data_IF_068038437835
#
_entry.id   IF_068038437835
#
_cell.length_a   1.000
_cell.length_b   1.000
_cell.length_c   1.000
_cell.angle_alpha   90.00
_cell.angle_beta   90.00
_cell.angle_gamma   90.00
#
_symmetry.space_group_name_H-M   'P 1'
#
loop_
_entity.id
_entity.type
_entity.pdbx_description
1 polymer ?
#
# COMPACT_ATOMS: atom_id res chain seq x y z
N UNK A 1 26.99 -20.83 19.50
CA UNK A 1 25.98 -21.21 18.57
C UNK A 1 25.74 -20.34 17.28
N UNK A 2 25.52 -21.00 15.79
CA UNK A 2 25.81 -20.14 15.00
C UNK A 2 24.49 -20.23 14.29
N UNK A 3 23.52 -19.44 14.26
CA UNK A 3 22.48 -19.10 12.44
C UNK A 3 23.04 -18.72 11.58
N UNK A 4 22.84 -19.47 10.58
CA UNK A 4 23.36 -19.36 8.81
C UNK A 4 22.06 -18.54 8.75
N UNK A 5 21.11 -18.30 8.31
CA UNK A 5 19.78 -17.60 7.74
C UNK A 5 19.36 -17.34 8.90
N UNK A 6 18.80 -15.90 8.05
CA UNK A 6 17.70 -14.73 8.75
C UNK A 6 16.66 -15.43 9.54
N UNK A 7 16.05 -17.08 8.59
CA UNK A 7 15.15 -17.71 9.02
C UNK A 7 15.49 -17.77 10.53
N UNK A 8 16.56 -18.89 10.43
CA UNK A 8 16.94 -19.41 11.62
C UNK A 8 17.40 -18.70 13.09
N UNK A 9 18.00 -17.41 12.74
CA UNK A 9 18.04 -16.26 13.61
C UNK A 9 17.00 -15.89 14.66
N UNK A 10 15.63 -15.83 13.93
CA UNK A 10 14.79 -15.30 14.17
C UNK A 10 13.68 -16.65 15.05
N UNK A 11 13.97 -18.08 14.68
CA UNK A 11 13.52 -19.11 15.23
C UNK A 11 14.38 -19.00 16.66
N UNK A 12 15.50 -19.01 16.63
CA UNK A 12 16.54 -19.20 17.77
C UNK A 12 16.34 -17.83 18.47
N UNK A 13 16.20 -16.76 18.23
CA UNK A 13 16.51 -15.40 19.15
C UNK A 13 14.94 -15.13 19.52
N UNK A 14 13.77 -15.33 18.74
CA UNK A 14 12.07 -15.15 19.01
C UNK A 14 12.24 -13.19 19.46
N UNK A 15 12.70 -12.50 18.46
CA UNK A 15 12.96 -11.26 19.10
C UNK A 15 11.20 -10.88 18.67
N UNK A 16 10.94 -10.02 19.57
CA UNK A 16 9.55 -8.84 19.48
C UNK A 16 9.78 -7.72 18.11
N UNK A 17 11.00 -7.46 18.15
CA UNK A 17 11.31 -6.65 16.58
C UNK A 17 13.10 -7.12 16.21
N UNK A 18 12.75 -6.63 15.26
CA UNK A 18 13.99 -6.06 14.10
C UNK A 18 14.49 -4.94 13.67
N UNK A 19 15.63 -4.37 13.76
CA UNK A 19 16.25 -3.64 13.11
C UNK A 19 16.98 -3.42 12.04
N UNK A 20 16.77 -3.71 10.74
CA UNK A 20 17.49 -3.57 9.80
C UNK A 20 17.86 -2.64 9.22
N UNK A 21 19.50 -3.06 8.98
CA UNK A 21 20.19 -1.84 7.96
C UNK A 21 20.68 -2.28 6.72
N UNK A 22 20.34 -1.82 5.63
CA UNK A 22 20.43 -2.57 4.45
C UNK A 22 20.66 -1.46 3.28
N UNK A 23 21.87 -1.63 2.27
CA UNK A 23 22.29 -0.86 1.04
C UNK A 23 22.40 -2.43 0.24
N UNK A 24 22.18 -2.48 -1.38
CA UNK A 24 20.22 -1.98 -1.48
C UNK A 24 19.22 -2.69 -0.61
N UNK A 25 17.96 -2.41 -0.56
CA UNK A 25 16.62 -2.76 -0.25
C UNK A 25 16.20 -3.63 -1.32
N UNK A 26 15.52 -4.69 -1.01
CA UNK A 26 14.35 -5.10 -1.35
C UNK A 26 13.34 -4.87 -1.03
N UNK A 27 12.00 -4.73 -1.11
CA UNK A 27 10.45 -4.57 -0.84
C UNK A 27 9.78 -5.50 -0.26
N UNK A 28 10.10 -6.95 -1.10
CA UNK A 28 9.71 -8.25 -1.25
C UNK A 28 10.48 -8.70 0.25
N UNK A 29 11.66 -8.26 0.50
CA UNK A 29 12.15 -8.59 1.44
C UNK A 29 11.47 -7.57 2.44
N UNK A 30 11.42 -6.60 2.96
CA UNK A 30 10.80 -5.83 3.94
C UNK A 30 9.47 -6.76 3.96
N UNK A 31 8.62 -6.59 2.89
CA UNK A 31 7.03 -7.36 3.56
C UNK A 31 7.29 -8.94 4.30
N UNK A 32 8.10 -9.65 3.21
CA UNK A 32 8.30 -10.93 3.96
C UNK A 32 8.60 -10.98 5.40
N UNK A 33 9.50 -10.12 5.76
CA UNK A 33 10.22 -10.21 7.54
C UNK A 33 8.95 -9.47 8.40
N UNK A 34 8.20 -8.33 7.63
CA UNK A 34 7.16 -7.31 8.65
C UNK A 34 6.04 -8.36 8.93
N UNK A 35 5.46 -9.66 7.61
CA UNK A 35 4.91 -10.08 8.05
C UNK A 35 5.01 -11.15 9.44
N UNK A 36 6.22 -11.25 10.00
CA UNK A 36 6.97 -12.53 10.82
C UNK A 36 7.42 -11.55 12.28
N UNK A 37 7.16 -10.56 12.48
CA UNK A 37 7.85 -9.95 13.10
C UNK A 37 8.03 -8.12 12.88
N UNK A 38 7.90 -7.82 14.08
CA UNK A 38 7.80 -5.99 14.13
C UNK A 38 9.29 -5.08 13.34
N UNK A 39 9.16 -4.41 12.48
CA UNK A 39 10.50 -4.55 11.61
C UNK A 39 10.23 -3.36 11.45
N UNK A 40 12.14 -2.09 12.21
CA UNK A 40 12.45 -1.05 11.49
C UNK A 40 13.51 -0.93 10.77
N UNK A 41 13.40 -0.39 9.63
CA UNK A 41 14.25 -0.38 8.31
C UNK A 41 14.96 0.60 7.84
N UNK A 42 15.91 0.88 8.12
CA UNK A 42 17.19 2.00 7.42
C UNK A 42 17.93 1.72 6.38
N UNK A 43 17.75 2.43 5.13
CA UNK A 43 18.50 1.91 3.66
C UNK A 43 19.01 3.66 3.33
N UNK A 44 20.33 3.32 2.23
CA UNK A 44 20.59 4.66 1.76
C UNK A 44 20.27 4.12 0.04
N UNK A 45 19.53 3.34 -0.39
CA UNK A 45 19.01 3.24 -1.43
C UNK A 45 20.34 2.31 -2.31
N UNK A 46 19.90 1.28 -3.61
CA UNK A 46 18.78 1.76 -3.94
C UNK A 46 17.34 0.95 -3.98
N UNK A 47 16.36 1.05 -4.04
CA UNK A 47 14.87 0.52 -2.98
C UNK A 47 14.28 -0.08 -4.34
N UNK A 48 14.26 -1.50 -4.43
CA UNK A 48 13.39 -2.42 -5.21
C UNK A 48 11.91 -2.34 -4.90
N UNK A 49 11.35 -2.93 -5.72
CA UNK A 49 9.69 -2.92 -5.06
C UNK A 49 9.47 -2.31 -3.92
N UNK A 50 9.48 -0.74 -4.26
CA UNK A 50 8.62 0.57 -3.81
C UNK A 50 7.01 0.17 -2.99
N UNK A 51 6.61 -0.33 -3.98
CA UNK A 51 5.09 -0.03 -3.70
C UNK A 51 5.26 -1.89 -2.77
N UNK A 52 5.86 -2.72 -3.16
CA UNK A 52 6.18 -3.66 -1.54
C UNK A 52 6.42 -2.95 -0.27
N UNK A 53 7.01 -1.77 -0.25
CA UNK A 53 7.77 -1.39 1.07
C UNK A 53 6.31 -0.64 1.46
N UNK A 54 6.03 0.14 0.85
CA UNK A 54 4.66 0.46 1.03
C UNK A 54 3.06 -0.23 1.96
N UNK A 55 2.65 -1.34 1.50
CA UNK A 55 2.33 -2.40 1.42
C UNK A 55 2.57 -3.25 2.57
N UNK A 56 4.25 -3.23 3.22
CA UNK A 56 4.41 -3.53 4.40
C UNK A 56 4.31 -2.59 5.56
N UNK A 57 4.45 -1.36 5.16
CA UNK A 57 3.87 -0.28 6.15
C UNK A 57 2.38 -0.14 6.46
N UNK A 58 1.79 -0.58 5.37
CA UNK A 58 0.19 -0.44 5.99
C UNK A 58 -0.42 -1.28 6.85
N UNK A 59 0.17 -2.62 5.98
CA UNK A 59 -0.84 -4.31 6.85
C UNK A 59 0.50 -4.56 8.17
N UNK A 60 1.68 -4.40 8.06
CA UNK A 60 2.41 -4.54 9.09
C UNK A 60 2.92 -3.54 10.68
N UNK A 61 2.62 -2.41 9.97
CA UNK A 61 3.30 -1.21 10.52
C UNK A 61 4.91 -1.06 10.46
N UNK A 62 5.63 -2.01 9.54
CA UNK A 62 6.98 -1.26 9.41
C UNK A 62 7.12 0.19 9.46
N UNK A 63 8.43 0.11 9.91
CA UNK A 63 8.90 1.73 9.91
C UNK A 63 9.90 1.35 8.63
N UNK A 64 10.00 2.24 7.39
CA UNK A 64 11.18 2.59 6.58
C UNK A 64 11.96 3.92 6.32
N UNK A 65 13.13 4.54 6.69
CA UNK A 65 14.04 5.42 6.52
C UNK A 65 14.60 5.81 5.61
N UNK A 66 14.94 6.32 4.88
CA UNK A 66 16.47 6.42 4.57
C UNK A 66 17.23 7.00 5.29
N UNK A 67 18.75 6.46 5.35
CA UNK A 67 19.71 7.65 5.53
C UNK A 67 20.63 7.26 4.74
N UNK A 68 21.41 8.39 4.45
CA UNK A 68 23.11 8.49 3.31
C UNK A 68 23.82 7.71 3.88
N UNK A 69 24.30 7.40 3.06
CA UNK A 69 26.30 6.37 3.44
C UNK A 69 26.22 5.69 4.75
N UNK A 70 25.03 4.10 3.99
CA UNK A 70 25.18 3.20 4.89
C UNK A 70 25.85 2.15 3.27
N UNK A 71 26.75 1.46 4.27
CA UNK A 71 27.25 0.49 2.94
C UNK A 71 27.67 -0.68 3.21
N UNK A 72 26.94 -1.15 4.65
CA UNK A 72 26.48 -2.65 4.86
C UNK A 72 25.06 -2.93 5.19
N UNK A 73 24.77 -4.35 5.10
CA UNK A 73 23.68 -5.02 6.17
C UNK A 73 23.72 -5.67 7.56
N UNK A 74 22.85 -4.86 8.23
CA UNK A 74 23.28 -5.30 9.57
C UNK A 74 21.99 -5.77 10.44
N UNK A 75 21.29 -6.57 11.13
CA UNK A 75 20.48 -7.15 11.59
C UNK A 75 20.55 -6.77 12.96
N UNK A 76 19.90 -5.83 13.81
CA UNK A 76 19.55 -6.16 15.32
C UNK A 76 18.35 -6.76 15.71
N UNK A 77 18.02 -8.10 16.33
CA UNK A 77 17.42 -8.97 16.85
C UNK A 77 16.80 -8.04 17.98
N UNK A 78 15.89 -7.67 18.70
CA UNK A 78 15.76 -7.24 19.72
C UNK A 78 14.49 -7.64 20.83
N UNK A 79 14.52 -8.66 21.69
CA UNK A 79 13.94 -9.68 22.68
C UNK A 79 14.22 -9.79 24.24
N UNK A 80 14.17 -11.24 24.11
CA UNK A 80 14.65 -11.62 25.60
C UNK A 80 16.19 -11.15 25.89
N UNK A 81 16.54 -11.72 24.22
CA UNK A 81 18.17 -11.19 24.15
C UNK A 81 18.43 -10.27 22.81
N UNK A 82 19.39 -9.44 23.20
CA UNK A 82 19.60 -8.70 21.73
C UNK A 82 20.80 -9.68 21.36
N UNK A 83 20.54 -9.64 19.89
CA UNK A 83 21.04 -10.22 19.21
C UNK A 83 21.93 -9.47 17.83
N UNK A 84 22.95 -9.48 17.43
CA UNK A 84 23.61 -8.95 16.16
C UNK A 84 23.83 -9.97 15.14
N UNK A 85 23.26 -9.27 13.89
CA UNK A 85 24.04 -10.54 13.04
C UNK A 85 24.68 -9.62 11.65
N UNK A 86 25.01 -9.74 10.77
CA UNK A 86 25.76 -9.45 9.74
C UNK A 86 25.50 -10.25 8.75
N UNK A 87 25.03 -9.80 7.61
CA UNK A 87 24.80 -10.67 6.08
C UNK A 87 24.02 -9.72 4.77
N UNK A 88 24.14 -10.61 4.18
CA UNK A 88 22.97 -9.78 2.70
C UNK A 88 22.05 -8.43 2.88
N UNK A 89 22.20 -7.65 1.81
CA UNK A 89 20.99 -6.88 2.01
C UNK A 89 19.79 -7.56 2.14
N UNK A 90 18.89 -6.77 2.78
CA UNK A 90 17.08 -7.35 3.00
C UNK A 90 16.99 -7.55 2.14
N UNK A 91 16.60 -8.86 0.53
CA UNK A 91 15.60 -9.31 -0.27
C UNK A 91 14.80 -10.21 0.02
N UNK A 92 14.04 -10.75 -0.86
CA UNK A 92 13.35 -12.03 -0.54
C UNK A 92 13.53 -13.01 -0.16
N UNK A 93 14.74 -13.49 -0.60
CA UNK A 93 15.67 -14.51 -0.38
C UNK A 93 15.86 -14.78 0.59
N UNK A 94 16.71 -13.55 1.62
CA UNK A 94 16.88 -13.28 2.32
C UNK A 94 16.64 -13.29 3.48
N UNK A 95 15.22 -12.69 3.94
CA UNK A 95 14.33 -12.35 4.71
C UNK A 95 12.82 -13.88 4.78
N UNK A 96 13.32 -15.09 3.67
CA UNK A 96 12.66 -16.03 3.53
C UNK A 96 13.52 -17.26 4.24
N UNK A 97 15.15 -17.01 4.08
CA UNK A 97 16.06 -17.58 4.76
C UNK A 97 16.57 -18.86 3.86
N UNK A 98 16.53 -18.72 2.07
CA UNK A 98 17.11 -18.79 1.12
C UNK A 98 18.55 -18.83 0.96
N UNK A 99 18.66 -17.84 1.65
CA UNK A 99 20.19 -17.19 1.39
C UNK A 99 20.94 -17.84 3.22
N UNK A 100 21.93 -18.45 3.26
CA UNK A 100 23.00 -18.75 3.79
C UNK A 100 24.14 -17.82 4.48
N UNK A 101 23.87 -16.86 4.16
CA UNK A 101 25.29 -15.95 4.44
C UNK A 101 25.32 -14.86 5.48
N UNK A 102 24.10 -15.04 6.45
CA UNK A 102 23.87 -14.43 7.94
C UNK A 102 24.82 -14.96 8.66
N UNK A 103 25.73 -14.27 9.60
CA UNK A 103 26.65 -14.32 10.56
C UNK A 103 26.28 -13.84 12.42
N UNK A 104 25.66 -14.18 13.21
CA UNK A 104 25.45 -13.52 14.19
C UNK A 104 27.14 -13.62 14.89
N UNK A 105 27.33 -12.35 15.14
CA UNK A 105 28.62 -12.01 15.55
C UNK A 105 28.28 -11.47 17.75
N UNK A 106 27.40 -10.99 17.84
CA UNK A 106 27.06 -10.62 19.47
C UNK A 106 25.64 -10.98 19.64
N UNK A 107 25.49 -11.48 20.42
CA UNK A 107 24.27 -12.01 21.20
C UNK A 107 24.16 -10.83 23.05
N UNK A 108 24.52 -9.88 22.84
CA UNK A 108 25.00 -8.55 23.89
C UNK A 108 24.43 -7.35 23.41
N UNK A 109 24.12 -6.69 24.91
CA UNK A 109 23.39 -5.34 24.72
C UNK A 109 24.18 -4.64 23.45
N UNK A 110 23.82 -4.23 22.24
CA UNK A 110 24.55 -3.36 21.54
C UNK A 110 23.93 -1.85 21.35
N UNK A 111 25.27 -1.02 21.80
CA UNK A 111 24.38 0.69 21.37
C UNK A 111 24.89 1.26 20.26
N UNK A 112 23.96 2.02 19.79
CA UNK A 112 24.59 2.93 18.88
C UNK A 112 23.95 3.09 17.75
N UNK A 113 23.42 1.73 17.10
CA UNK A 113 22.74 1.15 16.01
C UNK A 113 21.44 2.05 16.01
N UNK A 114 20.64 2.26 17.26
CA UNK A 114 19.23 2.61 17.43
C UNK A 114 19.76 4.31 17.33
N UNK A 115 20.58 5.26 16.84
CA UNK A 115 20.55 6.33 16.20
C UNK A 115 20.52 6.54 15.06
N UNK A 116 20.42 5.71 14.13
CA UNK A 116 20.43 5.70 12.72
C UNK A 116 18.89 5.71 12.14
N UNK A 117 17.98 5.14 13.18
CA UNK A 117 16.27 4.80 12.93
C UNK A 117 15.74 5.60 13.64
N UNK A 118 16.71 7.08 13.91
CA UNK A 118 15.67 8.22 14.71
C UNK A 118 16.04 9.60 13.55
N UNK A 119 17.36 9.18 12.93
CA UNK A 119 17.94 10.47 11.74
C UNK A 119 17.33 10.46 10.67
N UNK A 120 16.82 9.32 10.06
CA UNK A 120 16.79 8.95 8.82
C UNK A 120 15.26 9.85 8.27
N UNK A 121 15.11 9.64 7.10
CA UNK A 121 13.57 10.42 6.80
C UNK A 121 12.60 9.50 6.02
N UNK A 122 11.43 9.00 6.79
CA UNK A 122 10.46 7.84 5.92
C UNK A 122 10.55 8.10 4.35
N UNK A 123 10.47 6.73 4.27
CA UNK A 123 11.06 6.50 2.62
C UNK A 123 9.67 6.93 1.87
N UNK A 124 8.47 6.91 2.49
CA UNK A 124 7.52 7.46 1.53
C UNK A 124 7.42 9.28 1.65
N UNK A 125 8.29 9.90 1.93
CA UNK A 125 8.40 11.54 1.65
C UNK A 125 9.11 11.95 0.55
N UNK A 126 9.69 10.99 0.02
CA UNK A 126 10.78 10.67 -0.65
C UNK A 126 10.21 10.62 -2.19
N UNK A 127 11.38 10.65 -3.34
CA UNK A 127 10.79 10.98 -4.43
C UNK A 127 11.51 9.80 -4.89
N UNK A 128 11.10 8.93 -5.83
CA UNK A 128 11.88 7.58 -6.21
C UNK A 128 12.74 8.03 -7.06
N UNK A 129 13.60 8.67 -8.06
CA UNK A 129 14.22 9.21 -8.27
C UNK A 129 15.76 9.60 -7.41
N UNK A 130 15.37 9.50 -5.74
CA UNK A 130 16.25 9.43 -4.32
C UNK A 130 16.37 8.15 -4.26
N UNK A 131 15.33 7.48 -3.70
CA UNK A 131 15.89 5.87 -3.46
C UNK A 131 16.15 5.04 -4.67
N UNK A 132 16.67 5.82 -5.78
CA UNK A 132 17.02 4.57 -7.37
C UNK A 132 16.07 4.12 -8.09
N UNK A 133 16.22 3.99 -9.61
CA UNK A 133 15.42 3.75 -10.29
C UNK A 133 14.48 2.47 -10.07
N UNK A 134 13.52 1.94 -11.00
CA UNK A 134 12.73 1.28 -10.80
C UNK A 134 11.64 0.85 -11.60
N UNK A 135 11.15 -0.57 -11.92
CA UNK A 135 9.60 -0.60 -12.59
C UNK A 135 8.58 0.04 -12.29
N UNK A 136 8.61 0.01 -10.83
CA UNK A 136 7.71 0.72 -9.86
C UNK A 136 7.50 1.93 -9.12
N UNK A 137 8.47 2.93 -9.92
CA UNK A 137 9.03 4.35 -9.48
C UNK A 137 7.95 4.94 -9.85
N UNK A 138 7.39 5.07 -10.90
CA UNK A 138 6.25 6.14 -10.86
C UNK A 138 5.27 5.55 -10.07
N UNK A 139 4.56 4.66 -9.98
CA UNK A 139 3.45 4.03 -9.26
C UNK A 139 3.64 4.41 -7.29
N UNK A 140 4.85 4.28 -7.17
CA UNK A 140 5.26 4.84 -6.10
C UNK A 140 4.97 6.35 -5.70
N UNK A 141 5.44 7.08 -6.60
CA UNK A 141 5.35 8.48 -6.50
C UNK A 141 4.07 9.09 -6.40
N UNK A 142 3.46 8.63 -7.19
CA UNK A 142 2.11 8.84 -8.00
C UNK A 142 1.06 8.39 -6.21
N UNK A 143 1.29 6.94 -5.96
CA UNK A 143 1.24 6.15 -4.32
C UNK A 143 1.25 7.01 -3.37
N UNK A 144 2.70 7.52 -2.76
CA UNK A 144 2.64 8.82 -2.04
C UNK A 144 2.42 10.06 -2.17
N UNK A 145 2.31 10.72 -3.18
CA UNK A 145 1.37 11.65 -3.29
C UNK A 145 -0.21 11.66 -3.08
N UNK A 146 -0.41 11.06 -3.67
CA UNK A 146 -2.06 11.00 -3.12
C UNK A 146 -2.26 10.91 -2.17
N UNK A 147 -1.46 9.91 -1.07
CA UNK A 147 -1.61 9.86 0.30
C UNK A 147 -0.53 10.87 1.17
N UNK A 148 -0.52 11.66 0.48
CA UNK A 148 -0.25 13.17 1.13
C UNK A 148 -0.98 14.36 1.04
N UNK A 149 -1.97 14.15 0.09
CA UNK A 149 -2.94 15.34 -0.10
C UNK A 149 -3.87 15.24 1.41
N UNK A 150 -3.96 16.39 1.52
CA UNK A 150 -5.45 17.08 1.92
C UNK A 150 -6.42 17.58 1.35
N UNK A 151 -6.93 16.94 1.30
CA UNK A 151 -8.47 17.55 0.61
C UNK A 151 -9.79 17.47 2.10
N UNK A 152 -10.31 18.73 1.83
CA UNK A 152 -11.65 19.67 2.63
C UNK A 152 -12.49 19.87 1.75
N UNK A 153 -13.44 18.52 1.28
CA UNK A 153 -14.48 19.04 0.48
C UNK A 153 -15.28 18.40 0.84
N UNK A 154 -16.70 18.84 -0.67
CA UNK A 154 -18.10 17.76 0.39
C UNK A 154 -18.37 16.99 -0.58
N UNK A 155 -18.26 16.93 -1.82
CA UNK A 155 -18.46 16.43 -2.64
C UNK A 155 -17.62 15.45 -3.67
N UNK A 156 -18.05 14.23 -4.27
CA UNK A 156 -16.78 13.46 -4.83
C UNK A 156 -16.62 14.19 -6.33
N UNK A 157 -17.01 14.93 -6.61
CA UNK A 157 -16.56 15.71 -8.10
C UNK A 157 -15.35 16.67 -7.90
N UNK A 158 -16.11 17.39 -6.38
CA UNK A 158 -14.76 18.57 -6.66
C UNK A 158 -13.22 17.55 -6.03
N UNK A 159 -13.76 16.72 -5.20
CA UNK A 159 -12.70 15.96 -4.61
C UNK A 159 -11.88 15.46 -5.74
N UNK A 160 -12.46 14.98 -6.97
CA UNK A 160 -11.52 13.84 -7.70
C UNK A 160 -10.76 15.56 -8.65
N UNK A 161 -11.93 16.36 -8.68
CA UNK A 161 -10.92 17.75 -9.68
C UNK A 161 -9.83 18.37 -8.72
N UNK A 162 -9.99 18.22 -7.57
CA UNK A 162 -9.08 19.03 -6.44
C UNK A 162 -8.13 18.11 -6.55
N UNK A 163 -8.17 16.00 -6.63
CA UNK A 163 -6.91 15.22 -6.89
C UNK A 163 -6.38 15.50 -8.10
N UNK A 164 -7.15 15.86 -9.48
CA UNK A 164 -6.48 15.80 -10.52
C UNK A 164 -5.45 17.06 -10.42
N UNK A 165 -5.79 18.32 -10.15
CA UNK A 165 -5.21 19.51 -10.22
C UNK A 165 -4.33 19.81 -9.15
N UNK A 166 -3.84 18.69 -7.85
CA UNK A 166 -2.62 18.61 -6.98
C UNK A 166 -1.42 18.30 -7.67
N UNK A 167 -1.64 18.03 -8.89
CA UNK A 167 -0.14 17.21 -9.52
C UNK A 167 0.03 16.02 -9.16
N UNK A 168 -0.71 15.57 -8.14
CA UNK A 168 -0.57 13.72 -7.51
C UNK A 168 0.34 12.68 -8.73
N UNK A 169 -0.26 13.13 -10.27
CA UNK A 169 -0.06 12.18 -11.77
C UNK A 169 0.84 13.07 -12.63
N UNK A 170 1.42 14.17 -11.92
CA UNK A 170 2.36 14.87 -13.06
C UNK A 170 1.43 15.26 -14.75
N UNK A 171 0.15 15.33 -14.13
CA UNK A 171 -0.07 15.46 -15.23
C UNK A 171 -1.93 16.10 -15.23
N UNK A 172 -2.56 17.16 -15.28
CA UNK A 172 -3.72 18.28 -15.09
C UNK A 172 -5.10 17.32 -15.92
N UNK A 173 -5.05 16.95 -17.16
CA UNK A 173 -5.82 16.54 -18.45
C UNK A 173 -6.55 15.36 -18.03
N UNK A 174 -7.64 15.33 -17.08
CA UNK A 174 -8.71 14.36 -16.56
C UNK A 174 -8.36 12.63 -17.09
N UNK A 175 -8.03 12.81 -18.63
CA UNK A 175 -8.10 11.68 -18.89
C UNK A 175 -7.21 11.00 -19.02
N UNK A 176 -5.72 11.50 -19.30
CA UNK A 176 -4.61 11.22 -19.04
C UNK A 176 -4.25 10.56 -17.27
N UNK A 177 -5.41 11.38 -16.01
CA UNK A 177 -4.98 11.21 -15.14
C UNK A 177 -5.95 9.68 -14.93
N UNK A 178 -6.95 9.46 -15.71
CA UNK A 178 -7.94 8.41 -15.31
C UNK A 178 -7.43 6.97 -16.33
N UNK A 179 -6.59 7.25 -17.27
CA UNK A 179 -5.49 6.53 -17.94
C UNK A 179 -4.40 6.13 -16.84
N UNK A 180 -3.70 6.66 -16.65
CA UNK A 180 -2.51 6.44 -15.52
C UNK A 180 -2.90 5.46 -14.10
N UNK A 181 -3.92 6.28 -13.73
CA UNK A 181 -4.41 5.49 -11.94
C UNK A 181 -5.36 4.41 -12.67
N UNK A 182 -6.11 4.40 -13.89
CA UNK A 182 -6.26 2.59 -14.31
C UNK A 182 -5.19 1.49 -14.01
N UNK A 183 -4.10 2.02 -15.15
CA UNK A 183 -2.80 1.21 -15.29
C UNK A 183 -2.60 1.02 -13.68
N UNK A 184 -2.03 2.25 -12.99
CA UNK A 184 -2.20 1.39 -11.88
C UNK A 184 -2.47 0.41 -11.03
N UNK A 185 -3.37 0.93 -11.19
CA UNK A 185 -4.78 -0.18 -9.69
C UNK A 185 -4.47 -1.43 -10.83
N UNK A 186 -4.44 -1.64 -11.91
CA UNK A 186 -4.77 -2.90 -12.82
C UNK A 186 -3.33 -3.01 -12.49
N UNK A 187 -1.99 -2.57 -12.99
CA UNK A 187 -0.68 -3.28 -12.72
C UNK A 187 -0.68 -3.94 -11.51
N UNK A 188 -0.88 -3.49 -10.57
CA UNK A 188 -0.67 -3.24 -9.10
C UNK A 188 -1.95 -4.18 -8.23
N UNK A 189 -3.09 -4.56 -9.13
CA UNK A 189 -3.80 -5.42 -8.35
C UNK A 189 -3.58 -6.21 -7.00
N UNK A 190 -2.44 -7.10 -7.11
CA UNK A 190 -1.96 -8.08 -6.26
C UNK A 190 -1.65 -7.75 -5.16
N UNK A 191 -1.35 -5.91 -4.79
CA UNK A 191 -0.42 -5.34 -3.93
C UNK A 191 -1.48 -4.72 -3.25
N UNK A 192 -1.51 -4.93 -1.98
CA UNK A 192 -2.37 -4.43 -0.93
C UNK A 192 -1.81 -2.73 -0.03
N UNK A 193 -1.43 -2.18 -0.87
CA UNK A 193 -1.13 -1.20 0.00
C UNK A 193 -2.56 0.02 -0.34
N UNK A 194 -2.16 1.01 0.55
CA UNK A 194 -3.36 2.36 0.60
C UNK A 194 -2.88 2.69 -0.53
N UNK A 195 -3.74 3.45 -1.23
CA UNK A 195 -3.96 4.75 -2.62
C UNK A 195 -4.30 5.87 -1.83
N UNK A 196 -5.45 5.85 -1.25
CA UNK A 196 -5.82 7.51 -0.59
C UNK A 196 -6.46 6.73 0.80
N UNK A 197 -6.34 7.63 1.86
CA UNK A 197 -7.21 7.60 3.33
C UNK A 197 -8.19 8.14 3.55
N UNK A 198 -9.11 7.49 3.60
CA UNK A 198 -10.18 8.46 4.00
C UNK A 198 -10.57 8.90 5.05
N UNK A 199 -10.94 10.77 5.19
CA UNK A 199 -10.73 10.76 6.32
C UNK A 199 -12.29 11.24 6.94
N UNK A 200 -12.90 10.66 6.19
CA UNK A 200 -14.61 10.56 7.39
C UNK A 200 -14.31 9.14 7.58
N UNK A 201 -14.12 8.48 7.00
CA UNK A 201 -13.94 6.65 7.97
C UNK A 201 -12.85 6.56 8.27
N UNK A 202 -12.10 7.28 8.32
CA UNK A 202 -10.41 6.85 8.96
C UNK A 202 -9.77 5.52 8.33
N UNK A 203 -10.19 5.08 7.50
CA UNK A 203 -9.45 3.84 7.05
C UNK A 203 -9.20 4.17 5.38
N UNK A 204 -8.12 2.94 4.89
CA UNK A 204 -7.00 3.22 3.60
C UNK A 204 -7.71 2.40 2.70
N UNK A 205 -8.16 3.20 1.25
CA UNK A 205 -8.38 2.96 0.33
C UNK A 205 -7.37 1.63 -0.33
N UNK A 206 -7.18 0.45 -0.68
CA UNK A 206 -6.32 -0.38 -1.37
C UNK A 206 -6.51 -0.23 -2.67
N UNK A 207 -4.94 -0.34 -3.19
CA UNK A 207 -5.29 -0.81 -4.83
C UNK A 207 -5.92 -1.40 -5.00
N UNK A 208 -6.23 -2.74 -4.29
CA UNK A 208 -7.23 -4.23 -5.12
C UNK A 208 -8.59 -3.50 -4.73
N UNK A 209 -8.81 -3.26 -3.92
CA UNK A 209 -10.61 -2.31 -3.69
C UNK A 209 -10.84 -1.88 -4.62
N UNK A 210 -9.80 -0.89 -5.20
CA UNK A 210 -10.35 -0.11 -6.07
C UNK A 210 -10.54 -0.95 -7.78
N UNK A 211 -9.41 -1.57 -8.02
CA UNK A 211 -9.54 -2.40 -9.14
C UNK A 211 -10.55 -3.46 -8.98
N UNK A 212 -11.10 -4.02 -8.05
CA UNK A 212 -12.55 -5.16 -7.56
C UNK A 212 -13.63 -3.96 -7.56
N UNK A 213 -13.27 -3.39 -7.03
CA UNK A 213 -14.79 -2.16 -6.93
C UNK A 213 -15.25 -1.92 -8.64
N UNK A 214 -14.13 -1.60 -9.44
CA UNK A 214 -14.12 -1.30 -11.24
C UNK A 214 -14.84 -2.30 -11.78
N UNK A 215 -14.30 -3.61 -11.37
CA UNK A 215 -15.30 -4.74 -11.93
C UNK A 215 -16.03 -5.62 -11.38
N UNK A 216 -16.99 -4.90 -10.01
CA UNK A 216 -18.13 -5.63 -9.58
C UNK A 216 -19.19 -4.38 -9.90
N UNK A 217 -18.85 -3.39 -10.46
CA UNK A 217 -19.62 -1.92 -11.13
C UNK A 217 -19.71 -2.57 -12.79
N UNK A 218 -19.06 -2.90 -13.02
CA UNK A 218 -18.89 -3.52 -14.67
C UNK A 218 -19.86 -5.03 -14.85
N UNK A 219 -20.27 -5.65 -13.79
CA UNK A 219 -21.02 -6.52 -13.54
C UNK A 219 -21.94 -6.77 -12.60
N UNK A 220 -22.53 -5.19 -12.27
CA UNK A 220 -23.59 -4.64 -11.17
C UNK A 220 -25.05 -5.00 -12.39
N UNK A 221 -26.10 -5.53 -11.42
CA UNK A 221 -27.44 -5.97 -11.78
C UNK A 221 -27.96 -5.15 -10.93
N UNK A 222 -28.06 -4.44 -10.36
CA UNK A 222 -29.00 -3.83 -9.23
C UNK A 222 -29.87 -2.87 -9.64
N UNK A 223 -29.80 -2.33 -10.93
CA UNK A 223 -30.54 -0.75 -11.98
C UNK A 223 -31.32 -1.91 -12.99
N UNK A 224 -32.64 -1.73 -12.79
CA UNK A 224 -33.70 -2.16 -14.12
C UNK A 224 -32.60 -1.83 -15.41
N UNK A 225 -32.32 -0.93 -15.24
CA UNK A 225 -31.24 -0.29 -16.95
C UNK A 225 -29.98 0.12 -16.68
N UNK A 226 -29.20 -1.06 -17.06
CA UNK A 226 -27.78 -1.04 -17.19
C UNK A 226 -27.00 -1.70 -16.17
N UNK A 227 -25.64 -1.44 -15.79
CA UNK A 227 -25.11 -2.66 -15.02
C UNK A 227 -24.62 -1.44 -14.24
N UNK A 228 -25.19 -1.70 -13.08
CA UNK A 228 -24.96 -0.25 -11.52
C UNK A 228 -25.03 -1.56 -10.71
N UNK A 229 -24.19 -0.97 -9.29
CA UNK A 229 -24.48 -1.45 -7.89
C UNK A 229 -24.87 -0.20 -7.09
N UNK A 230 -25.98 -0.50 -6.38
CA UNK A 230 -26.58 0.54 -5.71
C UNK A 230 -25.76 0.04 -4.15
N UNK A 231 -25.60 1.55 -3.81
CA UNK A 231 -24.85 1.54 -2.86
C UNK A 231 -22.96 1.81 -2.42
N UNK A 232 -22.47 2.46 -1.33
CA UNK A 232 -20.91 2.27 -1.56
C UNK A 232 -20.42 0.79 -0.85
N UNK A 233 -21.39 0.42 0.39
CA UNK A 233 -20.89 -0.49 1.35
C UNK A 233 -20.81 -2.16 0.24
N UNK A 234 -21.84 -1.88 -0.44
CA UNK A 234 -22.43 -3.06 -1.38
C UNK A 234 -21.30 -3.67 -2.34
N UNK A 235 -20.84 -2.06 -2.81
CA UNK A 235 -19.68 -2.30 -3.97
C UNK A 235 -18.62 -2.86 -3.11
N UNK A 236 -18.02 -2.53 -2.37
CA UNK A 236 -16.82 -2.74 -1.31
C UNK A 236 -16.93 -4.15 -0.68
N UNK A 237 -17.97 -4.81 -0.10
CA UNK A 237 -18.13 -5.89 0.22
C UNK A 237 -18.03 -7.16 -0.73
N UNK A 238 -18.54 -6.73 -2.10
CA UNK A 238 -18.41 -7.82 -3.37
C UNK A 238 -16.47 -7.42 -3.55
N UNK A 239 -16.14 -6.18 -3.93
CA UNK A 239 -14.72 -6.04 -4.28
C UNK A 239 -13.63 -6.91 -3.44
N UNK A 240 -13.97 -6.83 -2.11
CA UNK A 240 -13.28 -7.35 -0.91
C UNK A 240 -13.41 -8.80 -0.85
N UNK A 241 -14.53 -9.38 -1.41
CA UNK A 241 -14.39 -10.85 -1.91
C UNK A 241 -13.57 -11.68 -2.93
N UNK A 242 -13.04 -10.17 -3.98
CA UNK A 242 -12.24 -10.80 -5.02
C UNK A 242 -10.44 -10.59 -4.23
N UNK A 243 -10.80 -9.75 -3.71
CA UNK A 243 -9.18 -8.78 -3.26
C UNK A 243 -8.07 -9.50 -2.57
N UNK A 244 -6.86 -9.57 -2.90
CA UNK A 244 -5.93 -10.66 -2.28
C UNK A 244 -6.18 -10.36 -0.46
N UNK A 245 -6.11 -11.55 0.18
CA UNK A 245 -5.75 -11.10 1.73
C UNK A 245 -5.60 -10.03 2.74
N UNK A 246 -5.31 -9.48 3.17
CA UNK A 246 -4.32 -8.67 3.95
C UNK A 246 -4.94 -7.99 5.11
N UNK A 247 -4.35 -7.85 5.97
CA UNK A 247 -4.70 -7.38 7.48
C UNK A 247 -5.81 -5.86 7.14
N UNK A 248 -5.51 -4.63 6.31
CA UNK A 248 -6.14 -3.69 6.35
C UNK A 248 -7.33 -4.24 5.33
N UNK A 249 -7.28 -5.11 4.78
CA UNK A 249 -9.05 -5.86 4.29
C UNK A 249 -9.79 -6.24 5.33
N UNK A 250 -9.08 -6.86 6.40
CA UNK A 250 -10.28 -7.59 7.88
C UNK A 250 -10.64 -6.03 8.50
N UNK A 251 -10.16 -5.06 8.77
CA UNK A 251 -10.58 -3.43 9.58
C UNK A 251 -11.66 -3.37 7.86
N UNK A 252 -11.73 -3.24 6.81
CA UNK A 252 -12.85 -2.72 6.12
C UNK A 252 -13.83 -4.05 6.44
N UNK A 253 -13.71 -4.97 6.22
CA UNK A 253 -14.80 -6.06 6.62
C UNK A 253 -15.59 -5.87 7.89
N UNK A 254 -14.86 -5.69 8.70
CA UNK A 254 -14.93 -5.38 10.39
C UNK A 254 -16.40 -4.29 9.82
N UNK A 255 -15.35 -2.99 9.22
CA UNK A 255 -16.15 -1.66 9.08
C UNK A 255 -17.51 -1.68 8.17
N UNK A 256 -17.63 -2.47 7.69
CA UNK A 256 -18.62 -2.59 6.29
C UNK A 256 -19.55 -3.63 7.50
N UNK A 257 -20.17 -4.39 8.42
CA UNK A 257 -20.34 -5.31 9.34
C UNK A 257 -20.99 -4.13 10.23
N UNK A 258 -20.20 -3.46 10.75
CA UNK A 258 -20.76 -2.04 11.99
C UNK A 258 -21.48 -1.37 11.45
N UNK A 259 -22.98 -0.96 11.86
CA UNK A 259 -23.74 -0.44 11.27
C UNK A 259 -23.70 1.09 11.07
N UNK A 260 -23.18 2.28 12.25
CA UNK A 260 -22.65 3.30 12.55
C UNK A 260 -21.46 3.48 11.41
N UNK A 261 -20.63 2.72 11.06
CA UNK A 261 -19.37 2.85 10.28
C UNK A 261 -19.74 2.61 9.17
N UNK A 262 -20.45 1.66 9.03
CA UNK A 262 -21.09 1.65 7.42
C UNK A 262 -21.87 2.53 7.11
N UNK A 263 -22.84 3.68 7.56
CA UNK A 263 -23.12 5.02 7.59
C UNK A 263 -22.64 5.75 6.85
N UNK A 264 -21.15 6.23 7.77
CA UNK A 264 -20.08 6.75 7.51
C UNK A 264 -19.43 6.52 5.80
N UNK A 265 -19.34 5.06 5.99
CA UNK A 265 -19.43 4.70 4.24
C UNK A 265 -19.64 4.83 3.13
N UNK A 266 -21.32 5.16 3.81
CA UNK A 266 -22.28 5.67 2.58
C UNK A 266 -21.93 6.98 2.47
N UNK A 267 -21.70 8.05 3.33
CA UNK A 267 -21.85 8.99 3.14
C UNK A 267 -20.63 10.17 2.82
N UNK A 268 -19.40 8.99 3.00
CA UNK A 268 -18.29 9.10 2.50
C UNK A 268 -18.02 9.60 0.94
N UNK A 269 -17.76 11.22 0.68
CA UNK A 269 -17.66 11.47 -0.85
C UNK A 269 -16.02 11.07 -1.54
N UNK A 270 -15.43 10.42 -0.57
CA UNK A 270 -13.69 10.01 -1.11
C UNK A 270 -13.87 8.77 -1.61
N UNK A 271 -14.88 7.52 -0.99
CA UNK A 271 -14.40 6.67 -1.92
C UNK A 271 -15.05 6.66 -3.00
N UNK A 272 -16.19 7.46 -3.43
CA UNK A 272 -16.29 7.69 -5.16
C UNK A 272 -15.49 8.01 -5.85
N UNK A 273 -15.24 9.81 -5.62
CA UNK A 273 -14.10 10.12 -6.12
C UNK A 273 -13.14 9.80 -6.52
N UNK A 274 -11.99 8.85 -5.35
CA UNK A 274 -11.14 7.58 -6.15
C UNK A 274 -11.64 6.52 -7.05
N UNK A 275 -12.98 6.14 -6.71
CA UNK A 275 -13.64 5.47 -8.17
C UNK A 275 -13.78 6.36 -9.48
N UNK A 276 -14.21 7.66 -9.47
CA UNK A 276 -13.89 7.93 -10.54
C UNK A 276 -12.56 8.58 -11.49
N UNK A 277 -11.86 8.77 -10.40
CA UNK A 277 -10.34 9.24 -10.69
C UNK A 277 -10.11 7.89 -12.15
N UNK A 278 -10.71 6.87 -12.26
CA UNK A 278 -10.31 5.77 -12.66
C UNK A 278 -10.71 6.00 -14.13
N UNK A 279 -11.45 6.75 -14.32
CA UNK A 279 -12.43 7.01 -15.72
C UNK A 279 -13.05 5.66 -15.86
N UNK A 280 -13.59 4.72 -15.71
CA UNK A 280 -14.64 3.90 -15.21
C UNK A 280 -15.84 3.63 -14.64
N UNK A 281 -15.86 4.46 -14.18
CA UNK A 281 -17.17 4.59 -13.12
C UNK A 281 -17.44 5.27 -12.68
N UNK A 282 -19.06 5.58 -13.07
CA UNK A 282 -19.93 7.50 -12.71
C UNK A 282 -20.42 7.03 -11.87
N UNK A 283 -20.62 8.18 -11.12
CA UNK A 283 -21.08 7.95 -9.55
C UNK A 283 -22.94 8.72 -9.87
N UNK A 284 -23.78 8.26 -9.80
CA UNK A 284 -25.14 9.25 -9.56
C UNK A 284 -25.66 8.83 -8.93
N UNK A 285 -26.66 9.57 -8.40
CA UNK A 285 -27.97 9.76 -7.04
C UNK A 285 -29.06 8.86 -7.63
N UNK A 286 -29.87 7.94 -6.67
CA UNK A 286 -30.92 7.17 -6.89
C UNK A 286 -31.92 8.03 -6.45
N UNK A 287 -32.85 9.12 -7.47
CA UNK A 287 -33.39 9.98 -6.79
C UNK A 287 -34.93 9.35 -6.08
N UNK A 288 -35.03 8.17 -5.91
CA UNK A 288 -36.14 7.88 -4.47
C UNK A 288 -35.52 7.60 -3.47
N UNK A 289 -34.22 7.42 -3.13
CA UNK A 289 -33.99 7.07 -2.19
C UNK A 289 -32.20 7.79 -1.61
N UNK A 290 -31.71 8.69 -2.60
CA UNK A 290 -30.62 9.62 -2.21
C UNK A 290 -29.04 8.82 -2.12
N UNK A 291 -29.42 7.68 -2.67
CA UNK A 291 -28.43 6.51 -2.52
C UNK A 291 -27.21 6.89 -3.99
N UNK A 292 -26.23 6.73 -3.51
CA UNK A 292 -25.69 6.52 -4.39
C UNK A 292 -25.25 5.57 -5.61
N UNK A 293 -25.45 5.41 -7.09
CA UNK A 293 -25.23 4.26 -8.03
C UNK A 293 -24.13 4.20 -8.88
N UNK A 294 -23.20 3.50 -8.78
CA UNK A 294 -21.77 3.18 -9.54
C UNK A 294 -22.44 2.59 -10.61
N UNK A 295 -22.01 3.32 -11.98
CA UNK A 295 -22.54 2.70 -13.40
C UNK A 295 -21.01 2.61 -13.67
N UNK A 296 -21.00 1.33 -14.63
CA UNK A 296 -19.59 1.39 -15.58
C UNK A 296 -19.47 2.28 -16.96
N UNK A 297 -18.79 3.30 -17.06
CA UNK A 297 -19.13 4.28 -18.03
C UNK A 297 -18.74 4.15 -18.93
N UNK A 298 -17.83 2.62 -19.41
CA UNK A 298 -17.21 2.14 -20.81
C UNK A 298 -17.71 1.05 -21.30
N UNK A 299 -17.28 0.03 -22.35
CA UNK A 299 -17.53 -0.92 -22.75
C UNK A 299 -16.99 -1.80 -21.51
N UNK A 300 -16.93 -3.21 -21.30
CA UNK A 300 -16.63 -4.04 -20.78
C UNK A 300 -15.34 -4.91 -21.47
N UNK A 301 -15.11 -4.74 -22.86
CA UNK A 301 -13.82 -4.65 -23.39
C UNK A 301 -12.99 -3.67 -22.87
N UNK A 302 -12.83 -2.76 -22.32
CA UNK A 302 -12.02 -1.40 -22.15
C UNK A 302 -11.78 -1.76 -20.94
N UNK A 303 -11.95 -2.92 -19.91
CA UNK A 303 -11.18 -3.91 -18.71
C UNK A 303 -10.23 -4.83 -18.95
N UNK A 304 -9.43 -4.97 -20.24
CA UNK A 304 -7.99 -5.23 -20.68
C UNK A 304 -7.22 -4.40 -20.65
N UNK A 305 -6.05 -4.48 -19.94
CA UNK A 305 -4.91 -4.14 -19.60
C UNK A 305 -4.42 -3.74 -20.84
N UNK A 306 -4.06 -3.21 -21.50
CA UNK A 306 -3.72 -2.31 -23.09
C UNK A 306 -2.57 -2.58 -23.28
N UNK A 307 -2.34 -3.62 -24.45
CA UNK A 307 -0.82 -3.97 -24.46
C UNK A 307 -0.30 -2.57 -24.70
N UNK A 308 1.09 -2.88 -24.10
CA UNK A 308 2.09 -1.80 -24.38
C UNK A 308 2.27 -1.07 -25.32
#
# INVERSE_FOLDING_TARGET
>A
MICTTLSECLEFAKPKKVLAVSSPLGGLGVLALAQRVKLSVVTSGPVFNKVAVLEAMDNYGAEVRYAPRLHTALYKLEGDRECLAAGPPLVRSVALGNSTAVSIYSCSKVEGLEKLFTGGKPIEMLNSKVIGGGRDGRYFDVITRLRSLRVDKDDEEDIADWVIRSGAFDVDDPDAVSHLMWRLISHLRNRSAVIFRDPVVGLGLTIPMVYYAVRVAAAGQDCPQGRCIKTTAKLLERALRMAPPAKIHDEWRVALREPQTRRKIEESPYIPAVLMLTGKVEVKHDAATSSRLYIFSRSPADLSPGKA
#
